data_IF_852830074017
#
_entry.id   IF_852830074017
#
_cell.length_a   1.000
_cell.length_b   1.000
_cell.length_c   1.000
_cell.angle_alpha   90.00
_cell.angle_beta   90.00
_cell.angle_gamma   90.00
#
_symmetry.space_group_name_H-M   'P 1'
#
loop_
_entity.id
_entity.type
_entity.pdbx_description
1 polymer ?
#
# COMPACT_ATOMS: atom_id res chain seq x y z
N UNK A 1 5.18 11.01 19.58
CA UNK A 1 5.98 9.93 19.65
C UNK A 1 4.60 8.78 19.09
N UNK A 2 5.83 8.82 18.09
CA UNK A 2 4.52 7.42 17.05
C UNK A 2 4.44 6.12 17.32
N UNK A 3 3.31 5.51 17.52
CA UNK A 3 2.91 4.04 18.15
C UNK A 3 2.37 3.50 16.73
N UNK A 4 2.41 2.27 17.17
CA UNK A 4 1.11 1.17 16.87
C UNK A 4 -0.06 1.62 17.59
N UNK A 5 -1.00 1.81 16.57
CA UNK A 5 -2.17 2.57 16.90
C UNK A 5 -3.00 1.18 17.30
N UNK A 6 -3.49 -0.09 17.66
CA UNK A 6 -3.57 -0.93 18.03
C UNK A 6 -2.76 -2.78 18.26
N UNK A 7 -1.77 -2.15 17.47
CA UNK A 7 -0.87 -3.82 17.71
C UNK A 7 -1.14 -4.22 16.22
N UNK A 8 -2.23 -4.19 15.68
CA UNK A 8 -2.43 -5.49 14.70
C UNK A 8 -2.04 -4.92 12.84
N UNK A 9 -2.65 -3.48 13.20
CA UNK A 9 -2.05 -3.02 12.02
C UNK A 9 -0.97 -2.57 11.73
N UNK A 10 0.14 -2.90 10.24
CA UNK A 10 1.38 -2.62 10.24
C UNK A 10 1.65 -1.56 8.99
N UNK A 11 0.46 -1.12 8.59
CA UNK A 11 0.58 -0.12 7.75
C UNK A 11 -0.47 0.59 7.93
N UNK A 12 -0.51 1.90 6.82
CA UNK A 12 -1.61 3.13 6.73
C UNK A 12 -2.39 3.36 5.90
N UNK A 13 -1.56 2.22 4.61
CA UNK A 13 -2.02 2.50 3.16
C UNK A 13 -2.72 1.20 2.84
N UNK A 14 -2.88 -0.04 3.15
CA UNK A 14 -3.22 -0.77 2.85
C UNK A 14 -4.79 -1.14 2.16
N UNK A 15 -5.39 -0.44 3.09
CA UNK A 15 -7.24 0.28 2.17
C UNK A 15 -6.73 0.47 1.21
N UNK A 16 -6.37 1.91 1.43
CA UNK A 16 -5.75 2.28 0.43
C UNK A 16 -5.50 2.28 -1.22
N UNK A 17 -4.34 1.03 -0.82
CA UNK A 17 -3.98 0.45 -2.45
C UNK A 17 -4.52 -0.38 -3.01
N UNK A 18 -5.62 -1.29 -1.83
CA UNK A 18 -6.85 -2.03 -2.17
C UNK A 18 -7.62 -0.99 -3.39
N UNK A 19 -8.51 -0.30 -2.92
CA UNK A 19 -8.97 0.72 -3.31
C UNK A 19 -9.00 1.26 -4.74
N UNK A 20 -7.37 1.47 -5.00
CA UNK A 20 -7.28 2.31 -5.98
C UNK A 20 -6.99 1.50 -6.67
N UNK A 21 -6.11 0.15 -6.34
CA UNK A 21 -5.81 -1.42 -7.41
C UNK A 21 -7.47 -1.39 -8.04
N UNK A 22 -8.20 -1.62 -7.58
CA UNK A 22 -9.68 -2.01 -7.99
C UNK A 22 -10.18 -1.06 -8.89
N UNK A 23 -10.01 0.54 -8.32
CA UNK A 23 -10.33 1.40 -9.19
C UNK A 23 -9.78 1.26 -11.00
N UNK A 24 -8.58 0.90 -10.75
CA UNK A 24 -7.56 0.67 -11.76
C UNK A 24 -7.80 -0.67 -12.67
N UNK A 25 -8.67 -1.76 -11.70
CA UNK A 25 -9.07 -2.92 -12.60
C UNK A 25 -8.18 -3.67 -12.50
N UNK A 26 -6.91 -3.68 -11.33
CA UNK A 26 -5.83 -4.77 -11.66
C UNK A 26 -6.12 -5.40 -10.77
N UNK A 27 -5.38 -7.25 -11.21
CA UNK A 27 -5.33 -7.73 -9.73
C UNK A 27 -4.08 -7.77 -9.20
N UNK A 28 -4.56 -8.23 -7.86
CA UNK A 28 -2.73 -8.25 -6.98
C UNK A 28 -1.81 -8.45 -7.68
N UNK A 29 -1.79 -10.13 -8.72
CA UNK A 29 -0.72 -10.10 -9.77
C UNK A 29 -0.34 -9.22 -10.30
N UNK A 30 -1.09 -8.07 -11.40
CA UNK A 30 -1.29 -7.24 -11.98
C UNK A 30 -0.11 -6.09 -11.28
N UNK A 31 -0.34 -6.06 -10.05
CA UNK A 31 0.28 -4.49 -9.11
C UNK A 31 1.71 -5.01 -8.88
N UNK A 32 2.12 -6.41 -8.59
CA UNK A 32 3.08 -7.18 -8.35
C UNK A 32 3.78 -6.88 -9.47
N UNK A 33 3.72 -7.48 -10.52
CA UNK A 33 4.16 -7.61 -11.98
C UNK A 33 4.62 -6.22 -12.52
N UNK A 34 4.11 -5.11 -11.87
CA UNK A 34 4.03 -3.62 -12.49
C UNK A 34 5.38 -2.95 -11.60
N UNK A 35 4.99 -3.75 -10.08
CA UNK A 35 6.06 -3.18 -9.26
C UNK A 35 7.40 -3.67 -9.62
N UNK A 36 7.61 -4.99 -10.11
CA UNK A 36 8.83 -5.51 -10.38
C UNK A 36 9.74 -4.91 -11.68
N UNK A 37 8.73 -4.55 -12.59
CA UNK A 37 9.01 -3.35 -13.77
C UNK A 37 10.00 -2.13 -12.96
N UNK A 38 9.54 -1.72 -11.58
CA UNK A 38 10.40 -0.41 -11.20
C UNK A 38 11.57 -1.08 -10.83
N UNK A 39 11.87 -2.32 -10.72
CA UNK A 39 13.15 -2.89 -9.65
C UNK A 39 12.06 -2.92 -8.54
N UNK A 40 11.37 -2.97 -8.32
CA UNK A 40 10.60 -3.17 -6.92
C UNK A 40 9.96 -4.26 -6.28
N UNK A 41 10.48 -5.26 -5.48
CA UNK A 41 9.90 -6.63 -5.92
C UNK A 41 8.56 -7.12 -4.69
N UNK A 42 7.65 -6.95 -5.16
CA UNK A 42 6.52 -7.39 -3.54
C UNK A 42 5.93 -7.88 -4.66
N UNK A 43 5.49 -9.50 -4.31
CA UNK A 43 4.82 -10.68 -4.51
C UNK A 43 3.74 -10.57 -4.20
N UNK A 44 3.27 -10.96 -5.29
CA UNK A 44 0.97 -11.22 -4.88
C UNK A 44 0.92 -11.38 -3.64
N UNK A 45 1.51 -11.97 -2.65
CA UNK A 45 1.22 -12.55 -1.50
C UNK A 45 1.58 -11.53 -0.69
N UNK A 46 2.65 -10.94 -0.71
CA UNK A 46 3.04 -9.40 -0.07
C UNK A 46 2.07 -7.97 -0.39
N UNK A 47 1.72 -7.97 -1.25
CA UNK A 47 0.47 -6.85 -1.75
C UNK A 47 -0.35 -7.63 -1.00
N UNK A 48 -0.89 -8.95 -0.72
CA UNK A 48 -2.30 -9.03 -0.08
C UNK A 48 -2.17 -8.80 1.11
N UNK A 49 -0.78 -9.26 2.15
CA UNK A 49 -0.58 -8.75 2.85
C UNK A 49 -0.77 -7.67 3.90
N UNK A 50 0.05 -6.36 2.72
CA UNK A 50 -0.24 -4.73 2.60
C UNK A 50 -1.23 -4.95 2.51
N UNK A 51 -2.39 -5.27 2.05
CA UNK A 51 -3.69 -4.88 1.56
C UNK A 51 -4.66 -5.24 3.10
N UNK A 52 -4.33 -6.27 3.63
CA UNK A 52 -5.04 -6.82 4.79
C UNK A 52 -4.18 -6.00 6.00
N UNK A 53 -3.27 -5.32 5.89
CA UNK A 53 -2.43 -4.96 7.37
C UNK A 53 -1.69 -5.29 7.75
N UNK A 54 -1.17 -7.07 7.32
CA UNK A 54 -0.52 -7.71 7.84
C UNK A 54 1.24 -7.51 8.11
N UNK A 55 1.38 -6.91 7.18
CA UNK A 55 2.92 -6.33 6.76
C UNK A 55 3.28 -4.72 6.92
N UNK A 56 4.12 -4.65 7.29
CA UNK A 56 4.82 -3.11 7.17
C UNK A 56 5.41 -2.99 5.38
N UNK A 57 5.37 -1.50 5.35
CA UNK A 57 5.80 -0.67 3.66
C UNK A 57 6.62 -0.17 4.09
N UNK A 58 7.80 -0.47 3.58
CA UNK A 58 8.91 0.75 2.72
C UNK A 58 8.59 1.97 1.90
N UNK A 59 9.22 3.37 2.72
CA UNK A 59 8.94 4.46 1.98
C UNK A 59 9.42 3.92 0.10
N UNK A 60 10.30 3.40 0.35
CA UNK A 60 10.18 2.94 -1.52
C UNK A 60 8.95 2.23 -2.05
N UNK A 61 8.46 0.68 -0.93
CA UNK A 61 7.54 0.10 -1.54
C UNK A 61 6.36 1.39 -1.90
N UNK A 62 6.55 2.08 -0.72
CA UNK A 62 4.70 3.23 -0.99
C UNK A 62 5.04 4.11 -2.06
N UNK A 63 6.38 4.78 -1.98
CA UNK A 63 6.58 5.40 -3.47
C UNK A 63 6.26 5.06 -4.73
N UNK A 64 6.81 3.59 -4.76
CA UNK A 64 6.71 2.99 -5.94
C UNK A 64 4.93 2.44 -6.30
N UNK A 65 4.21 1.88 -5.47
CA UNK A 65 2.90 2.03 -5.42
C UNK A 65 2.03 3.08 -5.86
N UNK A 66 2.37 4.53 -5.53
CA UNK A 66 1.52 5.72 -5.89
C UNK A 66 1.74 5.69 -7.06
N UNK A 67 2.83 5.04 -7.15
CA UNK A 67 3.61 5.57 -9.06
C UNK A 67 2.63 4.48 -10.01
N UNK A 68 2.72 3.31 -9.06
CA UNK A 68 1.94 2.56 -10.41
C UNK A 68 0.42 2.68 -10.61
N UNK A 69 -0.23 2.80 -9.14
CA UNK A 69 -1.48 3.38 -9.38
C UNK A 69 -1.86 4.96 -9.69
N UNK A 70 -0.67 5.92 -9.92
CA UNK A 70 -1.68 6.98 -10.25
C UNK A 70 -1.48 8.10 -9.35
N UNK A 71 -1.36 8.32 -8.38
CA UNK A 71 -1.87 8.65 -7.65
C UNK A 71 -1.07 9.70 -6.81
N UNK A 72 -1.13 10.61 -6.05
CA UNK A 72 -0.04 11.32 -5.28
C UNK A 72 0.13 10.36 -3.88
N UNK A 73 1.34 10.76 -3.71
CA UNK A 73 1.17 10.25 -1.93
C UNK A 73 0.75 10.62 -0.91
N UNK A 74 0.11 11.73 -0.77
CA UNK A 74 -1.01 12.04 0.24
C UNK A 74 -1.95 11.46 -0.18
N UNK A 75 -2.70 11.29 -1.57
CA UNK A 75 -3.50 10.51 -1.38
C UNK A 75 -3.73 8.81 -1.31
N UNK A 76 -2.44 8.43 -1.41
CA UNK A 76 -2.25 6.40 -0.72
C UNK A 76 -2.59 6.98 0.89
N UNK A 77 -1.99 7.87 1.35
CA UNK A 77 -2.02 8.36 2.93
C UNK A 77 -3.44 8.85 3.13
N UNK A 78 -4.75 8.61 2.49
CA UNK A 78 -5.78 9.23 2.69
C UNK A 78 -6.24 8.82 4.03
N UNK A 79 -7.06 9.27 5.10
CA UNK A 79 -7.72 8.77 6.00
C UNK A 79 -7.00 8.42 7.16
N UNK A 80 -5.33 8.11 7.18
CA UNK A 80 -4.21 8.15 7.98
C UNK A 80 -4.25 8.86 9.00
N UNK A 81 -4.44 10.11 9.37
CA UNK A 81 -4.88 11.13 10.02
C UNK A 81 -5.71 10.76 11.14
N UNK A 82 -6.59 9.96 10.71
CA UNK A 82 -8.02 9.78 11.27
C UNK A 82 -7.69 8.64 12.77
N UNK A 83 -6.32 8.03 12.08
CA UNK A 83 -5.85 6.88 13.26
C UNK A 83 -5.61 7.27 14.63
N UNK A 84 -4.77 8.49 14.32
CA UNK A 84 -4.31 9.06 15.29
C UNK A 84 -4.56 9.94 16.13
N UNK A 85 -6.10 10.58 16.29
CA UNK A 85 -7.14 11.36 16.64
C UNK A 85 -7.80 10.67 17.95
#
# INVERSE_FOLDING_TARGET
MARIIDGTEMNLIGATVRKYRKQRKMSQQALSGKLELMGVYVCRGSVSRIEDLSRTVTDIEAYAIAQVLQIPMEELFEGAKEKFE
#
